data_IF_106635569082
#
_entry.id   IF_106635569082
#
_cell.length_a   1.000
_cell.length_b   1.000
_cell.length_c   1.000
_cell.angle_alpha   90.00
_cell.angle_beta   90.00
_cell.angle_gamma   90.00
#
_symmetry.space_group_name_H-M   'P 1'
#
loop_
_entity.id
_entity.type
_entity.pdbx_description
1 polymer ?
#
# COMPACT_ATOMS: atom_id res chain seq x y z
N UNK A 1 42.00 -25.14 -83.26
CA UNK A 1 43.33 -24.74 -82.70
C UNK A 1 42.87 -23.39 -82.22
N UNK A 2 43.30 -23.02 -80.67
CA UNK A 2 43.49 -21.70 -79.64
C UNK A 2 42.17 -20.86 -79.35
N UNK A 3 42.09 -20.50 -77.95
CA UNK A 3 42.40 -20.41 -77.09
C UNK A 3 41.85 -19.74 -75.66
N UNK A 4 41.36 -20.58 -74.43
CA UNK A 4 41.69 -20.22 -73.55
C UNK A 4 41.24 -18.73 -73.29
N UNK A 5 40.14 -18.29 -72.44
CA UNK A 5 40.82 -17.64 -70.80
C UNK A 5 39.39 -18.39 -69.55
N UNK A 6 40.22 -17.85 -68.72
CA UNK A 6 39.68 -18.78 -67.38
C UNK A 6 38.63 -17.30 -66.10
N UNK A 7 38.06 -17.92 -65.55
CA UNK A 7 37.97 -17.33 -64.21
C UNK A 7 36.50 -18.45 -63.42
N UNK A 8 37.10 -19.15 -62.54
CA UNK A 8 36.95 -19.23 -61.27
C UNK A 8 35.79 -19.32 -60.71
N UNK A 9 34.95 -20.43 -59.98
CA UNK A 9 34.31 -20.43 -58.66
C UNK A 9 33.21 -18.98 -58.44
N UNK A 10 32.10 -19.44 -58.20
CA UNK A 10 31.65 -19.50 -56.74
C UNK A 10 30.24 -19.95 -56.36
N UNK A 11 29.74 -21.19 -55.69
CA UNK A 11 28.69 -21.75 -55.63
C UNK A 11 28.05 -20.89 -54.49
N UNK A 12 27.02 -20.06 -55.13
CA UNK A 12 26.23 -19.32 -54.44
C UNK A 12 24.60 -19.97 -53.88
N UNK A 13 25.17 -20.79 -52.58
CA UNK A 13 23.84 -21.17 -51.83
C UNK A 13 22.87 -20.07 -51.50
N UNK A 14 21.94 -19.78 -52.03
CA UNK A 14 20.90 -18.68 -51.74
C UNK A 14 20.42 -19.74 -50.58
N UNK A 15 20.57 -19.11 -48.93
CA UNK A 15 20.22 -19.24 -48.09
C UNK A 15 19.37 -18.12 -47.65
N UNK A 16 17.71 -18.40 -47.94
CA UNK A 16 16.44 -17.88 -47.06
C UNK A 16 16.74 -18.19 -45.63
N UNK A 17 17.46 -16.84 -45.26
CA UNK A 17 17.34 -17.25 -43.54
C UNK A 17 16.07 -15.73 -43.47
N UNK A 18 14.96 -16.72 -43.40
CA UNK A 18 13.60 -16.12 -42.32
C UNK A 18 14.54 -15.33 -41.24
N UNK A 19 15.12 -14.13 -41.21
CA UNK A 19 15.01 -13.44 -39.96
C UNK A 19 13.65 -13.71 -39.41
N UNK A 20 12.82 -14.59 -38.22
CA UNK A 20 11.59 -14.45 -37.94
C UNK A 20 12.02 -13.26 -36.77
N UNK A 21 11.37 -11.85 -36.89
CA UNK A 21 11.35 -11.37 -35.71
C UNK A 21 11.01 -12.13 -34.86
N UNK A 22 11.39 -12.27 -33.97
CA UNK A 22 11.01 -12.65 -32.23
C UNK A 22 10.27 -11.87 -31.77
N UNK A 23 8.74 -11.64 -31.41
CA UNK A 23 8.13 -11.17 -30.99
C UNK A 23 8.62 -10.61 -29.64
N UNK A 24 9.29 -9.13 -29.62
CA UNK A 24 10.10 -8.75 -28.30
C UNK A 24 9.31 -9.31 -27.44
N UNK A 25 9.96 -9.84 -26.06
CA UNK A 25 9.43 -10.41 -24.98
C UNK A 25 9.20 -8.91 -23.65
N UNK A 26 8.87 -8.10 -24.07
CA UNK A 26 8.60 -7.16 -23.13
C UNK A 26 7.75 -6.24 -23.46
N UNK A 27 6.32 -6.76 -23.17
CA UNK A 27 5.21 -5.69 -22.54
C UNK A 27 5.13 -7.23 -21.56
N UNK A 28 5.62 -6.60 -20.30
CA UNK A 28 4.91 -6.86 -18.48
C UNK A 28 3.44 -7.09 -19.16
N UNK A 29 2.68 -8.21 -18.87
CA UNK A 29 1.20 -7.72 -18.69
C UNK A 29 0.68 -7.50 -17.73
N UNK A 30 0.88 -5.76 -17.70
CA UNK A 30 0.33 -5.11 -16.81
C UNK A 30 -1.27 -5.05 -16.72
N UNK A 31 -1.70 -6.08 -15.87
CA UNK A 31 -3.15 -6.04 -15.99
C UNK A 31 -3.68 -5.15 -15.06
N UNK A 32 -4.93 -4.45 -15.28
CA UNK A 32 -5.87 -3.61 -14.30
C UNK A 32 -6.37 -4.33 -13.51
N UNK A 33 -6.55 -3.43 -11.90
CA UNK A 33 -7.04 -3.62 -10.59
C UNK A 33 -7.74 -4.01 -10.58
N UNK A 34 -9.06 -5.28 -11.10
CA UNK A 34 -10.28 -5.79 -10.70
C UNK A 34 -10.30 -5.68 -8.75
N UNK A 35 -11.06 -4.75 -8.38
CA UNK A 35 -11.32 -5.43 -6.87
C UNK A 35 -11.90 -6.81 -6.37
N UNK A 36 -12.85 -7.32 -7.51
CA UNK A 36 -13.20 -8.51 -7.21
C UNK A 36 -12.35 -9.80 -6.93
N UNK A 37 -11.10 -9.69 -7.14
CA UNK A 37 -9.57 -10.23 -7.08
C UNK A 37 -9.32 -10.19 -5.95
N UNK A 38 -9.30 -9.43 -5.23
CA UNK A 38 -9.23 -9.02 -3.60
C UNK A 38 -10.42 -8.74 -2.50
N UNK A 39 -9.66 -9.25 -1.16
CA UNK A 39 -10.58 -9.26 -0.16
C UNK A 39 -9.96 -8.12 0.73
N UNK A 40 -8.89 -7.42 0.60
CA UNK A 40 -9.11 -6.12 1.63
C UNK A 40 -8.76 -4.99 1.51
N UNK A 41 -9.83 -3.77 1.68
CA UNK A 41 -9.71 -2.44 1.07
C UNK A 41 -9.78 -1.53 2.05
N UNK A 42 -9.03 0.01 1.46
CA UNK A 42 -9.23 0.98 2.14
C UNK A 42 -10.79 1.96 1.62
N UNK A 43 -11.51 1.80 2.38
CA UNK A 43 -12.61 2.51 2.56
C UNK A 43 -12.50 4.11 2.73
N UNK A 44 -12.50 5.06 1.87
CA UNK A 44 -12.28 6.65 1.84
C UNK A 44 -13.50 7.80 1.45
N UNK A 45 -14.22 7.25 2.50
CA UNK A 45 -15.76 8.54 2.20
C UNK A 45 -16.68 7.55 1.46
N UNK A 46 -17.79 7.95 1.52
CA UNK A 46 -18.96 7.17 0.75
C UNK A 46 -18.46 6.41 -0.62
N UNK A 47 -18.09 5.14 -0.22
CA UNK A 47 -18.29 4.21 -1.07
C UNK A 47 -19.60 3.29 -1.12
N UNK A 48 -20.22 3.52 -2.35
CA UNK A 48 -21.30 2.60 -3.04
C UNK A 48 -20.89 0.96 -2.39
N UNK A 49 -21.82 0.00 -2.29
CA UNK A 49 -22.32 -1.36 -1.71
C UNK A 49 -21.65 -1.79 -3.18
N UNK A 50 -20.72 -2.00 -3.03
CA UNK A 50 -20.28 -2.96 -4.04
C UNK A 50 -19.94 -4.55 -3.79
N UNK A 51 -20.65 -5.32 -4.71
CA UNK A 51 -20.47 -7.16 -4.10
C UNK A 51 -19.52 -7.06 -3.33
N UNK A 52 -18.50 -7.12 -3.66
CA UNK A 52 -16.78 -7.81 -2.92
C UNK A 52 -16.66 -7.33 -1.91
N UNK A 53 -17.40 -5.90 -0.89
CA UNK A 53 -17.43 -5.97 0.25
C UNK A 53 -18.30 -6.33 1.30
N UNK A 54 -18.95 -7.06 0.85
CA UNK A 54 -19.60 -7.88 1.57
C UNK A 54 -18.57 -9.10 2.07
N UNK A 55 -18.24 -9.78 0.93
CA UNK A 55 -17.25 -10.43 0.84
C UNK A 55 -15.85 -10.42 1.26
N UNK A 56 -15.81 -9.02 2.13
CA UNK A 56 -14.49 -8.99 2.59
C UNK A 56 -13.62 -9.24 3.97
N UNK A 57 -12.38 -9.80 3.86
CA UNK A 57 -11.63 -10.06 4.99
C UNK A 57 -11.00 -8.93 5.91
N UNK A 58 -11.18 -7.79 5.12
CA UNK A 58 -10.56 -6.96 6.19
C UNK A 58 -10.80 -5.45 5.66
N UNK A 59 -10.89 -4.20 6.24
CA UNK A 59 -11.44 -3.04 5.88
C UNK A 59 -10.60 -2.25 6.68
N UNK A 60 -10.24 -1.32 6.09
CA UNK A 60 -9.61 -0.10 6.52
C UNK A 60 -10.33 0.84 6.29
N UNK A 61 -10.99 1.80 7.32
CA UNK A 61 -11.91 2.40 6.97
C UNK A 61 -11.30 4.02 7.54
N UNK A 62 -11.54 4.87 7.15
CA UNK A 62 -11.20 6.63 7.23
C UNK A 62 -12.23 6.94 8.46
N UNK A 63 -11.45 7.23 9.81
CA UNK A 63 -12.43 7.64 10.74
C UNK A 63 -11.75 8.99 11.39
N UNK A 64 -11.00 9.53 10.90
CA UNK A 64 -10.91 11.14 10.61
C UNK A 64 -9.17 11.50 10.61
N UNK A 65 -9.44 12.93 10.47
CA UNK A 65 -7.74 13.57 9.85
C UNK A 65 -7.03 14.00 11.48
N UNK A 66 -5.59 14.39 11.79
CA UNK A 66 -5.65 15.19 13.16
C UNK A 66 -4.56 15.88 12.29
N UNK A 67 -4.83 17.27 12.76
CA UNK A 67 -4.21 18.28 12.05
C UNK A 67 -3.90 19.33 13.57
N UNK A 68 -3.41 20.80 13.43
CA UNK A 68 -2.82 21.12 14.17
C UNK A 68 -4.34 22.71 13.69
N UNK A 69 -5.26 22.87 14.83
CA UNK A 69 -5.82 23.84 15.21
C UNK A 69 -5.95 25.31 14.89
N UNK A 70 -5.88 26.03 13.09
CA UNK A 70 -5.00 27.38 13.28
C UNK A 70 -4.39 28.27 14.12
N UNK A 71 -5.40 28.67 14.99
CA UNK A 71 -5.39 29.40 15.94
C UNK A 71 -4.36 29.47 17.22
N UNK A 72 -4.62 28.05 18.01
CA UNK A 72 -4.29 27.60 19.48
C UNK A 72 -3.38 26.69 18.95
N UNK A 73 -2.94 26.10 17.52
CA UNK A 73 -1.76 24.93 17.46
C UNK A 73 -1.75 24.14 18.14
N UNK A 74 -3.35 23.45 18.67
CA UNK A 74 -3.33 22.33 19.81
C UNK A 74 -3.74 21.12 18.34
N UNK A 75 -3.27 20.06 18.99
CA UNK A 75 -3.61 19.15 17.96
C UNK A 75 -5.03 18.68 17.79
N UNK A 76 -5.70 18.63 16.83
CA UNK A 76 -7.53 17.97 17.03
C UNK A 76 -7.54 17.05 16.19
N UNK A 77 -8.16 16.36 16.49
CA UNK A 77 -9.00 14.90 15.86
C UNK A 77 -10.28 15.72 15.17
N UNK A 78 -10.33 15.63 13.89
CA UNK A 78 -11.83 16.14 13.02
C UNK A 78 -11.97 14.68 12.07
N UNK A 79 -13.79 14.52 13.55
CA UNK A 79 -14.22 13.11 12.75
C UNK A 79 -14.58 12.99 11.49
N UNK A 80 -14.37 12.19 10.61
CA UNK A 80 -14.61 11.77 9.22
C UNK A 80 -15.23 10.62 8.83
N UNK A 81 -15.68 9.82 7.53
CA UNK A 81 -16.07 9.12 6.77
C UNK A 81 -17.30 8.45 7.98
N UNK A 82 -17.39 6.81 7.80
CA UNK A 82 -18.75 6.63 8.14
C UNK A 82 -19.15 6.80 9.65
N UNK A 83 -20.21 6.08 9.95
CA UNK A 83 -20.53 5.93 11.47
C UNK A 83 -20.40 4.34 12.14
N UNK A 84 -20.13 4.46 13.39
CA UNK A 84 -19.89 3.70 13.83
C UNK A 84 -21.09 2.06 13.88
N UNK A 85 -21.18 1.00 12.65
CA UNK A 85 -21.88 0.19 12.50
C UNK A 85 -21.80 -1.15 13.05
N UNK A 86 -22.31 -2.25 12.57
CA UNK A 86 -22.06 -3.92 12.85
C UNK A 86 -21.36 -3.96 11.39
N UNK A 87 -20.30 -4.84 11.95
CA UNK A 87 -19.63 -5.21 10.66
C UNK A 87 -18.75 -6.50 11.84
N UNK A 88 -19.76 -8.14 11.66
CA UNK A 88 -19.40 -9.22 12.57
C UNK A 88 -18.65 -9.72 11.89
N UNK A 89 -18.44 -9.61 10.78
CA UNK A 89 -17.75 -10.42 9.58
C UNK A 89 -16.36 -10.37 8.94
N UNK A 90 -15.82 -9.13 9.34
CA UNK A 90 -14.97 -8.53 8.22
C UNK A 90 -13.66 -7.88 9.74
N UNK A 91 -12.53 -7.98 9.50
CA UNK A 91 -11.49 -7.51 10.66
C UNK A 91 -11.48 -5.84 10.22
N UNK A 92 -11.74 -5.36 11.02
CA UNK A 92 -11.84 -3.53 11.11
C UNK A 92 -10.44 -2.79 11.49
N UNK A 93 -9.63 -1.78 10.84
CA UNK A 93 -8.69 -1.27 10.71
C UNK A 93 -9.49 0.05 10.84
N UNK A 94 -9.21 1.49 12.17
CA UNK A 94 -9.80 2.53 11.85
C UNK A 94 -8.44 3.25 11.37
N UNK A 95 -8.72 3.59 10.39
CA UNK A 95 -7.54 5.01 10.04
C UNK A 95 -7.75 6.41 10.37
N UNK A 96 -6.64 6.86 10.61
CA UNK A 96 -6.70 7.99 10.92
C UNK A 96 -5.31 9.22 9.84
N UNK A 97 -6.17 9.83 8.96
CA UNK A 97 -5.13 10.60 8.69
C UNK A 97 -4.17 11.86 9.66
N UNK A 98 -3.63 11.54 9.46
CA UNK A 98 -2.10 12.56 10.56
C UNK A 98 -1.18 13.52 9.57
N UNK A 99 -0.81 14.96 10.45
CA UNK A 99 -0.28 15.65 9.43
C UNK A 99 0.79 16.28 10.37
N UNK A 100 1.00 15.45 11.22
CA UNK A 100 1.82 16.15 12.06
C UNK A 100 1.92 15.11 13.19
N UNK A 101 3.24 15.00 14.22
CA UNK A 101 3.64 14.34 15.45
C UNK A 101 3.45 14.71 16.77
N UNK A 102 3.33 15.93 16.79
CA UNK A 102 2.90 16.07 18.26
C UNK A 102 1.72 16.45 18.90
N UNK A 103 1.56 14.81 19.00
CA UNK A 103 -0.32 14.66 19.73
C UNK A 103 0.40 15.21 20.99
N UNK A 104 -0.94 15.48 21.58
CA UNK A 104 -1.35 15.94 23.20
C UNK A 104 -1.82 14.81 24.12
N UNK A 105 -1.95 13.42 23.46
CA UNK A 105 -2.79 12.37 24.21
C UNK A 105 -4.47 12.47 24.12
N UNK A 106 -4.50 13.47 23.75
CA UNK A 106 -6.35 13.55 23.46
C UNK A 106 -6.72 13.12 21.87
N UNK A 107 -5.53 12.78 21.08
CA UNK A 107 -6.59 12.06 20.14
C UNK A 107 -6.34 10.52 20.21
N UNK A 108 -5.37 10.02 20.95
CA UNK A 108 -5.75 8.87 21.22
C UNK A 108 -6.38 8.43 22.29
N UNK A 109 -7.09 9.27 23.13
CA UNK A 109 -8.26 9.04 23.92
C UNK A 109 -9.72 9.32 23.24
N UNK A 110 -9.58 10.35 22.07
CA UNK A 110 -10.30 10.11 21.26
C UNK A 110 -10.73 8.44 19.84
N UNK A 111 -9.79 8.84 19.53
CA UNK A 111 -9.45 7.40 18.63
C UNK A 111 -10.10 6.01 19.63
N UNK A 112 -10.04 5.88 21.30
CA UNK A 112 -9.99 4.71 22.00
C UNK A 112 -11.78 4.78 22.43
N UNK A 113 -12.17 6.04 22.39
CA UNK A 113 -13.74 6.15 22.33
C UNK A 113 -14.29 5.35 21.26
N UNK A 114 -14.02 6.19 19.98
CA UNK A 114 -14.48 5.63 19.04
C UNK A 114 -14.07 4.04 18.49
N UNK A 115 -13.11 3.23 18.87
CA UNK A 115 -12.99 2.17 18.79
C UNK A 115 -13.99 1.21 19.71
N UNK A 116 -14.21 1.76 20.93
CA UNK A 116 -15.08 1.18 21.58
C UNK A 116 -16.60 1.20 20.80
N UNK A 117 -16.71 2.49 20.28
CA UNK A 117 -18.16 2.20 20.33
C UNK A 117 -18.36 1.96 18.82
N UNK A 118 -17.18 1.40 18.16
CA UNK A 118 -17.57 0.14 16.64
C UNK A 118 -17.67 -0.96 17.60
N UNK A 119 -16.95 -1.26 18.43
CA UNK A 119 -16.88 -2.66 19.21
C UNK A 119 -18.15 -2.58 19.95
N UNK A 120 -18.80 -2.17 20.20
CA UNK A 120 -20.14 -1.88 21.23
C UNK A 120 -21.37 -2.05 19.92
N UNK A 121 -21.44 -1.56 18.81
CA UNK A 121 -21.94 -1.95 17.89
C UNK A 121 -21.83 -3.73 16.72
N UNK A 122 -20.96 -4.16 17.53
CA UNK A 122 -20.84 -5.62 17.44
C UNK A 122 -19.57 -6.11 16.27
N UNK A 123 -18.98 -4.53 15.81
CA UNK A 123 -17.78 -4.91 14.96
C UNK A 123 -16.38 -5.56 15.75
N UNK A 124 -15.69 -6.08 14.94
CA UNK A 124 -14.42 -6.74 15.29
C UNK A 124 -13.23 -5.94 14.92
N UNK A 125 -12.76 -4.79 15.92
CA UNK A 125 -11.58 -3.61 15.44
C UNK A 125 -10.42 -4.64 15.51
N UNK A 126 -9.22 -4.88 14.62
CA UNK A 126 -8.41 -5.47 15.07
C UNK A 126 -7.01 -4.62 15.61
N UNK A 127 -7.40 -3.16 14.91
CA UNK A 127 -6.51 -2.21 15.31
C UNK A 127 -6.83 -0.65 14.73
N UNK A 128 -5.73 0.16 14.34
CA UNK A 128 -5.85 1.49 14.27
C UNK A 128 -4.80 1.74 12.98
N UNK A 129 -5.03 2.69 12.03
CA UNK A 129 -3.68 2.60 10.84
C UNK A 129 -3.78 4.46 10.96
N UNK A 130 -2.45 4.62 10.88
CA UNK A 130 -1.84 5.79 11.12
C UNK A 130 -1.40 5.80 9.61
N UNK A 131 -2.52 6.82 9.02
CA UNK A 131 -1.88 7.25 7.50
C UNK A 131 -1.17 8.96 7.87
N UNK A 132 -0.05 8.47 7.45
CA UNK A 132 0.88 9.70 7.41
C UNK A 132 1.90 9.81 6.53
N UNK A 133 2.20 10.98 5.75
CA UNK A 133 3.19 11.03 4.63
C UNK A 133 4.18 11.70 5.60
N UNK A 134 4.66 10.74 5.96
CA UNK A 134 6.59 10.97 6.21
C UNK A 134 7.46 11.19 5.10
N UNK A 135 7.49 12.13 4.53
CA UNK A 135 8.39 12.38 3.35
C UNK A 135 9.55 12.36 3.92
N UNK A 136 11.10 11.78 3.14
CA UNK A 136 11.95 11.48 4.05
C UNK A 136 12.58 12.21 5.07
N UNK A 137 12.71 13.71 5.47
CA UNK A 137 13.04 14.14 6.20
C UNK A 137 12.76 14.19 7.80
N UNK A 138 12.11 13.02 8.09
CA UNK A 138 11.83 12.60 9.45
C UNK A 138 11.19 11.14 9.64
N UNK A 139 11.75 10.53 9.07
CA UNK A 139 11.01 8.60 9.01
C UNK A 139 11.82 8.30 11.14
N UNK A 140 12.76 9.16 11.33
CA UNK A 140 13.48 8.46 12.63
C UNK A 140 12.54 9.01 13.85
N UNK A 141 12.11 10.54 13.89
CA UNK A 141 10.78 11.12 14.38
C UNK A 141 9.59 10.49 14.20
N UNK A 142 9.28 9.96 13.19
CA UNK A 142 8.01 9.38 13.16
C UNK A 142 8.16 7.91 13.52
N UNK A 143 9.26 7.11 13.46
CA UNK A 143 9.65 5.90 14.32
C UNK A 143 9.51 5.99 15.78
N UNK A 144 9.69 6.99 16.71
CA UNK A 144 9.84 7.74 17.91
C UNK A 144 7.93 7.68 18.13
N UNK A 145 7.49 8.36 17.58
CA UNK A 145 6.32 8.45 17.62
C UNK A 145 5.32 7.37 17.49
N UNK A 146 5.84 6.70 16.34
CA UNK A 146 5.32 5.07 17.04
C UNK A 146 5.46 4.37 17.98
N UNK A 147 6.55 4.79 18.38
CA UNK A 147 6.89 3.90 19.61
C UNK A 147 6.27 4.47 20.58
N UNK A 148 5.71 5.73 20.64
CA UNK A 148 5.37 6.57 21.89
C UNK A 148 3.78 5.91 22.00
N UNK A 149 2.97 5.70 20.59
CA UNK A 149 1.56 5.79 20.28
C UNK A 149 1.88 4.09 20.71
N UNK A 150 2.56 3.32 20.68
CA UNK A 150 2.51 2.02 20.95
C UNK A 150 2.68 1.39 21.81
N UNK A 151 3.00 1.98 23.01
CA UNK A 151 3.30 2.04 24.39
C UNK A 151 1.93 2.09 24.92
N UNK A 152 1.29 3.35 24.37
CA UNK A 152 0.05 3.59 25.18
C UNK A 152 -1.36 2.75 24.77
N UNK A 153 -1.01 2.44 23.27
CA UNK A 153 -1.91 1.76 22.58
C UNK A 153 -2.16 0.29 23.47
N UNK A 154 -3.73 -0.04 23.54
CA UNK A 154 -3.95 -1.36 24.38
C UNK A 154 -3.27 -2.72 23.43
N UNK A 155 -2.89 -3.65 24.18
CA UNK A 155 -1.81 -4.49 23.61
C UNK A 155 -3.04 -5.45 22.58
N UNK A 156 -4.30 -5.45 23.00
CA UNK A 156 -5.38 -6.03 22.25
C UNK A 156 -5.45 -5.24 20.69
N UNK A 157 -5.63 -4.63 20.48
CA UNK A 157 -4.94 -3.42 18.95
C UNK A 157 -3.65 -3.20 18.70
N UNK A 158 -3.85 -3.72 16.87
CA UNK A 158 -2.68 -3.67 16.12
C UNK A 158 -2.54 -2.05 15.70
N UNK A 159 -1.50 -1.50 15.75
CA UNK A 159 -0.61 -0.54 14.95
C UNK A 159 -0.28 -0.66 13.45
N UNK A 160 -1.32 -0.56 12.64
CA UNK A 160 -1.09 -0.46 10.96
C UNK A 160 -0.37 1.15 10.59
N UNK A 161 0.53 1.14 9.77
CA UNK A 161 0.61 2.44 8.93
C UNK A 161 0.83 1.94 7.43
N UNK A 162 0.68 3.87 7.34
CA UNK A 162 0.89 3.92 5.77
C UNK A 162 2.32 3.82 5.27
N UNK A 163 2.79 3.63 4.13
CA UNK A 163 4.17 4.07 3.81
C UNK A 163 4.39 4.50 2.41
N UNK A 164 4.85 5.34 2.16
CA UNK A 164 5.46 5.87 0.86
C UNK A 164 7.32 5.49 0.08
N UNK A 165 7.11 5.90 -1.15
CA UNK A 165 8.43 5.04 -2.14
C UNK A 165 9.60 5.63 -1.31
N UNK A 166 9.87 6.64 -0.38
CA UNK A 166 10.82 7.40 0.12
C UNK A 166 11.68 6.49 1.26
N UNK A 167 11.04 5.62 1.52
CA UNK A 167 11.01 4.34 2.70
C UNK A 167 12.23 3.46 2.28
N UNK A 168 11.98 3.56 1.25
CA UNK A 168 13.20 2.43 0.80
C UNK A 168 14.70 2.73 0.65
N UNK A 169 14.84 3.79 0.98
CA UNK A 169 16.66 3.97 1.41
C UNK A 169 16.89 4.61 3.12
N UNK A 170 15.84 3.71 3.50
CA UNK A 170 16.18 3.40 4.72
C UNK A 170 17.43 3.17 5.34
N UNK A 171 18.41 3.36 5.59
CA UNK A 171 20.01 2.73 6.34
C UNK A 171 19.79 2.93 7.36
N UNK A 172 19.22 3.38 7.89
CA UNK A 172 19.05 3.48 9.98
C UNK A 172 18.64 2.53 10.72
N UNK A 173 19.88 1.91 10.82
CA UNK A 173 19.58 0.64 11.46
C UNK A 173 18.63 0.40 12.75
N UNK A 174 19.06 1.86 13.69
CA UNK A 174 18.07 2.63 14.95
C UNK A 174 16.72 2.17 14.36
N UNK A 175 16.13 3.18 13.49
CA UNK A 175 14.84 3.53 12.49
C UNK A 175 14.51 2.08 12.55
N UNK A 176 14.72 1.38 12.02
CA UNK A 176 14.27 0.10 11.49
C UNK A 176 13.84 -0.55 12.67
N UNK A 177 14.77 -0.78 13.88
CA UNK A 177 14.74 -1.88 14.88
C UNK A 177 13.24 -0.98 15.22
N UNK A 178 12.96 0.39 15.33
CA UNK A 178 12.22 1.39 15.94
C UNK A 178 11.03 0.83 15.53
N UNK A 179 10.83 0.42 14.30
CA UNK A 179 9.60 0.36 13.37
C UNK A 179 9.27 -0.87 13.57
N UNK A 180 10.33 -1.98 13.53
CA UNK A 180 10.06 -3.35 13.87
C UNK A 180 9.68 -3.91 15.11
N UNK A 181 9.25 -2.92 16.03
CA UNK A 181 9.31 -3.15 17.88
C UNK A 181 8.15 -2.58 17.58
N UNK A 182 7.13 -1.50 16.98
CA UNK A 182 6.38 -0.40 17.21
C UNK A 182 4.97 -1.18 16.50
N UNK A 183 5.05 -1.64 15.37
CA UNK A 183 3.95 -1.81 13.96
C UNK A 183 3.84 -2.75 13.46
N UNK A 184 2.73 -3.41 13.64
CA UNK A 184 1.88 -4.74 12.91
C UNK A 184 1.90 -4.95 11.71
N UNK A 185 1.97 -4.04 10.87
CA UNK A 185 2.12 -3.79 9.92
C UNK A 185 2.43 -2.48 9.06
N UNK A 186 3.32 -2.22 7.49
CA UNK A 186 3.20 -1.36 7.06
C UNK A 186 2.45 -1.47 5.85
N UNK A 187 1.66 -0.92 5.29
CA UNK A 187 1.06 -0.70 4.04
C UNK A 187 1.90 0.12 2.68
N UNK A 188 2.42 -0.47 2.12
CA UNK A 188 2.97 0.20 0.70
C UNK A 188 1.92 0.69 -0.20
N UNK A 189 1.97 2.13 -0.57
CA UNK A 189 1.43 2.82 -1.36
C UNK A 189 1.92 2.64 -2.09
N UNK A 190 1.78 1.67 -3.67
CA UNK A 190 2.03 1.77 -4.94
C UNK A 190 1.30 3.08 -5.74
N UNK A 191 0.16 3.77 -5.86
CA UNK A 191 -0.67 4.81 -6.60
C UNK A 191 -0.28 5.80 -5.76
N UNK A 192 -0.76 7.13 -6.50
CA UNK A 192 -0.98 8.43 -6.22
C UNK A 192 -1.93 9.04 -6.89
N UNK A 193 -3.18 9.14 -6.66
CA UNK A 193 -4.52 9.39 -6.55
C UNK A 193 -4.88 7.97 -6.98
N UNK A 194 -5.73 8.18 -8.51
CA UNK A 194 -6.21 7.33 -8.84
C UNK A 194 -5.31 6.38 -10.09
N UNK A 195 -3.91 6.47 -9.95
CA UNK A 195 -2.70 5.94 -10.42
C UNK A 195 -1.80 5.40 -9.97
N UNK A 196 -1.46 3.86 -10.64
CA UNK A 196 -0.31 3.57 -10.54
C UNK A 196 1.30 4.20 -10.68
N UNK A 197 1.85 4.57 -9.36
CA UNK A 197 3.00 5.25 -9.68
C UNK A 197 4.12 4.33 -10.75
N UNK A 198 4.96 4.71 -11.39
CA UNK A 198 6.23 4.42 -12.37
C UNK A 198 7.11 3.84 -11.26
N UNK A 199 7.49 2.47 -11.91
CA UNK A 199 9.02 1.85 -11.25
C UNK A 199 8.72 1.23 -9.91
N UNK A 200 7.66 1.40 -9.77
CA UNK A 200 6.96 0.50 -8.34
C UNK A 200 7.90 -1.09 -8.01
N UNK A 201 8.08 -1.68 -8.84
CA UNK A 201 8.90 -2.81 -8.69
C UNK A 201 10.05 -2.84 -7.80
N UNK A 202 10.89 -1.79 -8.56
CA UNK A 202 12.03 -1.50 -7.61
C UNK A 202 11.93 -1.22 -6.33
N UNK A 203 10.88 -0.33 -6.00
CA UNK A 203 11.02 0.16 -4.63
C UNK A 203 10.02 -0.91 -3.84
N UNK A 204 9.32 -2.04 -4.47
CA UNK A 204 8.64 -2.97 -3.81
C UNK A 204 9.89 -3.91 -3.59
N UNK A 205 10.98 -4.56 -4.11
CA UNK A 205 12.15 -4.78 -3.83
C UNK A 205 12.70 -4.33 -2.78
N UNK A 206 13.16 -3.06 -2.60
CA UNK A 206 13.64 -2.34 -1.55
C UNK A 206 13.22 -3.08 -0.20
N UNK A 207 12.10 -2.64 -0.56
CA UNK A 207 10.77 -2.68 1.31
C UNK A 207 10.70 -4.18 1.53
N UNK A 208 10.72 -5.24 0.29
CA UNK A 208 11.08 -6.37 1.02
C UNK A 208 12.15 -6.93 2.06
N UNK A 209 12.99 -5.93 1.49
CA UNK A 209 14.42 -6.59 2.18
C UNK A 209 14.71 -5.92 3.75
N UNK A 210 13.72 -5.02 4.17
CA UNK A 210 13.61 -4.30 5.01
C UNK A 210 13.29 -5.08 6.66
N UNK A 211 12.66 -6.39 6.36
CA UNK A 211 12.22 -7.21 6.86
C UNK A 211 11.16 -6.66 8.08
N UNK A 212 10.09 -6.11 7.46
CA UNK A 212 9.08 -5.30 8.34
C UNK A 212 7.45 -6.13 8.01
N UNK A 213 6.99 -6.63 8.47
CA UNK A 213 5.81 -7.15 8.01
C UNK A 213 4.74 -6.30 7.27
N UNK A 214 4.32 -6.23 6.06
CA UNK A 214 3.69 -5.44 4.76
C UNK A 214 2.91 -5.73 4.08
N UNK A 215 1.85 -5.00 3.63
CA UNK A 215 1.17 -5.13 2.70
C UNK A 215 1.06 -4.10 1.52
N UNK A 216 0.75 -4.36 0.23
CA UNK A 216 0.47 -3.85 -0.94
C UNK A 216 -0.22 -3.42 -0.91
N UNK A 217 -0.18 -1.71 -0.97
CA UNK A 217 -1.50 -1.27 -1.65
C UNK A 217 -1.45 -1.05 -2.79
N UNK A 218 -2.36 -1.34 -3.59
CA UNK A 218 -3.44 -0.98 -4.81
C UNK A 218 -4.37 0.10 -5.32
N UNK A 219 -4.39 0.48 -6.27
CA UNK A 219 -5.67 1.30 -6.38
C UNK A 219 -6.41 0.94 -7.27
N UNK A 220 -7.76 0.62 -7.50
CA UNK A 220 -8.81 0.68 -8.19
C UNK A 220 -8.45 0.34 -9.37
N UNK A 221 -8.74 -0.11 -10.51
CA UNK A 221 -8.07 0.29 -11.94
C UNK A 221 -6.90 1.09 -11.95
N UNK A 222 -5.95 0.28 -11.44
CA UNK A 222 -4.49 1.12 -11.34
C UNK A 222 -4.13 -0.36 -12.19
N UNK A 223 -3.25 -0.29 -13.02
CA UNK A 223 -1.73 -1.11 -13.62
C UNK A 223 -0.89 -2.17 -12.76
N UNK A 224 -1.21 -3.70 -12.61
CA UNK A 224 0.03 -3.90 -11.63
C UNK A 224 0.46 -5.18 -12.54
N UNK A 225 1.40 -5.32 -11.86
CA UNK A 225 2.22 -6.81 -12.49
C UNK A 225 2.18 -7.88 -12.03
N UNK A 226 1.23 -8.67 -12.41
CA UNK A 226 0.81 -10.25 -11.56
C UNK A 226 2.20 -10.98 -11.57
N UNK A 227 3.23 -10.90 -12.27
CA UNK A 227 4.66 -11.49 -11.92
C UNK A 227 5.34 -10.98 -10.53
N UNK A 228 4.65 -10.02 -10.40
CA UNK A 228 5.55 -9.84 -8.58
C UNK A 228 4.77 -10.43 -7.58
N UNK A 229 5.40 -11.38 -7.15
CA UNK A 229 5.15 -12.45 -6.26
C UNK A 229 5.53 -12.24 -4.75
N UNK A 230 4.91 -12.53 -4.17
CA UNK A 230 5.33 -12.23 -2.47
C UNK A 230 5.45 -13.63 -1.80
N UNK A 231 4.42 -14.14 -1.99
CA UNK A 231 3.50 -15.06 -1.36
C UNK A 231 4.85 -16.03 -0.14
N UNK A 232 6.12 -16.28 -1.16
CA UNK A 232 7.17 -16.55 -0.57
C UNK A 232 7.91 -16.31 0.56
N UNK A 233 7.71 -14.86 0.91
CA UNK A 233 7.93 -13.42 1.77
C UNK A 233 7.49 -14.12 2.90
N UNK A 234 8.15 -13.80 3.97
CA UNK A 234 7.35 -14.36 5.58
C UNK A 234 7.11 -13.12 6.24
N UNK A 235 7.13 -12.06 5.80
CA UNK A 235 6.41 -10.78 6.09
C UNK A 235 5.17 -10.21 5.32
N UNK A 236 4.82 -10.65 3.69
CA UNK A 236 4.07 -10.23 3.50
C UNK A 236 2.72 -10.74 4.03
N UNK A 237 1.72 -9.68 4.37
CA UNK A 237 0.42 -9.90 4.93
C UNK A 237 -0.72 -9.90 3.53
N UNK A 238 -0.53 -10.06 2.81
CA UNK A 238 -1.19 -9.32 1.62
C UNK A 238 -1.73 -7.99 1.07
N UNK A 239 -2.45 -8.22 -0.19
CA UNK A 239 -2.93 -6.70 -0.90
C UNK A 239 -3.80 -5.95 0.26
N UNK A 240 -3.89 -4.47 -0.35
CA UNK A 240 -5.41 -3.66 0.16
C UNK A 240 -5.48 -2.97 -1.21
N UNK A 241 -6.62 -2.33 -1.39
CA UNK A 241 -6.89 -2.30 -2.55
C UNK A 241 -7.51 -0.91 -1.92
N UNK A 242 -7.55 0.15 -2.92
CA UNK A 242 -7.88 1.61 -2.47
C UNK A 242 -9.12 1.80 -3.23
N UNK A 243 -10.20 2.18 -3.18
CA UNK A 243 -11.49 1.77 -3.62
C UNK A 243 -11.31 3.33 -4.34
N UNK A 244 -11.96 3.48 -5.70
CA UNK A 244 -12.17 4.76 -6.27
C UNK A 244 -13.81 4.67 -6.48
N UNK A 245 -14.12 6.22 -5.91
CA UNK A 245 -15.54 6.63 -6.21
C UNK A 245 -15.91 6.50 -7.61
N UNK A 246 -16.64 6.04 -8.24
CA UNK A 246 -17.02 5.57 -9.26
C UNK A 246 -17.32 7.35 -10.09
N UNK A 247 -16.92 7.88 -11.17
CA UNK A 247 -17.76 9.20 -11.50
C UNK A 247 -18.91 9.05 -11.78
N UNK A 248 -19.72 10.27 -11.70
CA UNK A 248 -21.20 10.33 -11.79
C UNK A 248 -21.43 10.03 -13.10
N UNK A 249 -22.37 9.06 -13.14
CA UNK A 249 -22.70 8.39 -15.01
C UNK A 249 -23.10 10.12 -15.28
#
# INVERSE_FOLDING_TARGET
>A
MKTWLAAVCIILCYIFTLTACKPSQSAQASDYINANSYDSFWIWGNIKSAPYLSQAKELYILQGNIHLEQHTQQSVLSVQGIAPMSMPHQKIWLVYRNHHLNWNNNELNSILKRVKRWENMGSNIEGIQIDFDAKTKNLHDYALFLTQLRSQLPQKYKLSITGLMDWSNLQNTKTLQLLQSSIDEIAIQTYQGSTTIPHYRAYLSKIAALNLPFKIGLVQHGQWDKSIDFKSNPNFKGYIVFLLREAPH
#
